data_IF_377694294883
#
_entry.id   IF_377694294883
#
_cell.length_a   1.000
_cell.length_b   1.000
_cell.length_c   1.000
_cell.angle_alpha   90.00
_cell.angle_beta   90.00
_cell.angle_gamma   90.00
#
_symmetry.space_group_name_H-M   'P 1'
#
loop_
_entity.id
_entity.type
_entity.pdbx_description
1 polymer ?
#
# COMPACT_ATOMS: atom_id res chain seq x y z
N UNK A 1 -0.57 21.70 11.80
CA UNK A 1 0.16 21.29 12.56
C UNK A 1 0.53 22.61 13.45
N UNK A 2 0.53 23.71 13.02
CA UNK A 2 0.84 25.19 13.70
C UNK A 2 -0.40 25.42 14.52
N UNK A 3 -1.59 25.10 13.87
CA UNK A 3 -2.91 25.73 14.97
C UNK A 3 -2.62 24.25 16.23
N UNK A 4 -2.37 23.28 15.92
CA UNK A 4 -2.11 22.48 16.94
C UNK A 4 -1.08 22.94 18.24
N UNK A 5 0.29 22.84 17.50
CA UNK A 5 1.14 24.04 18.64
C UNK A 5 0.54 25.21 19.31
N UNK A 6 0.08 25.78 18.34
CA UNK A 6 -0.42 27.24 18.72
C UNK A 6 -1.43 27.17 20.21
N UNK A 7 -2.10 26.34 20.29
CA UNK A 7 -3.03 25.70 21.22
C UNK A 7 -2.28 25.16 22.39
N UNK A 8 -1.18 23.98 22.00
CA UNK A 8 -0.61 23.31 23.78
C UNK A 8 0.41 24.89 24.19
N UNK A 9 0.53 25.73 23.05
CA UNK A 9 1.85 27.04 23.75
C UNK A 9 0.88 28.22 24.24
N UNK A 10 0.06 28.68 23.93
CA UNK A 10 -1.41 28.84 24.49
C UNK A 10 -1.70 28.64 25.86
N UNK A 11 -1.72 27.18 26.49
CA UNK A 11 -1.81 26.75 27.83
C UNK A 11 -0.55 26.51 28.31
N UNK A 12 0.69 26.86 28.15
CA UNK A 12 1.51 27.08 28.67
C UNK A 12 2.27 25.46 28.68
N UNK A 13 2.02 24.49 27.30
CA UNK A 13 2.51 22.94 27.61
C UNK A 13 3.52 23.38 26.60
N UNK A 14 4.61 22.82 26.56
CA UNK A 14 5.61 22.65 25.61
C UNK A 14 5.98 20.74 25.11
N UNK A 15 5.13 20.79 23.96
CA UNK A 15 5.50 19.52 23.69
C UNK A 15 6.53 20.13 22.14
N UNK A 16 7.55 18.58 21.84
CA UNK A 16 8.08 18.75 20.75
C UNK A 16 7.74 17.99 19.72
N UNK A 17 7.58 18.86 18.68
CA UNK A 17 7.01 18.95 17.50
C UNK A 17 6.96 17.82 16.60
N UNK A 18 8.10 16.93 17.05
CA UNK A 18 8.53 15.58 16.55
C UNK A 18 6.77 14.59 16.71
N UNK A 19 6.75 14.72 17.83
CA UNK A 19 5.17 14.18 18.34
C UNK A 19 3.90 14.34 17.70
N UNK A 20 3.83 15.46 17.20
CA UNK A 20 3.30 15.76 16.44
C UNK A 20 2.89 15.40 15.02
N UNK A 21 4.17 15.59 14.11
CA UNK A 21 4.59 15.17 13.10
C UNK A 21 4.17 13.56 12.72
N UNK A 22 4.78 12.79 13.75
CA UNK A 22 3.93 11.69 13.82
C UNK A 22 2.61 11.34 13.83
N UNK A 23 1.85 11.93 14.34
CA UNK A 23 0.61 11.44 14.95
C UNK A 23 -0.07 12.56 13.30
N UNK A 24 0.33 13.57 12.64
CA UNK A 24 -0.27 13.30 11.58
C UNK A 24 0.13 12.71 10.36
N UNK A 25 1.17 12.25 10.41
CA UNK A 25 1.86 11.42 9.13
C UNK A 25 1.06 10.14 9.34
N UNK A 26 0.37 10.12 10.29
CA UNK A 26 -0.46 8.36 10.35
C UNK A 26 -2.00 8.64 10.57
N UNK A 27 -2.61 10.25 10.51
CA UNK A 27 -3.87 10.89 9.54
C UNK A 27 -3.70 11.02 8.37
N UNK A 28 -2.11 11.22 7.77
CA UNK A 28 -2.27 11.24 6.82
C UNK A 28 -1.87 9.96 5.42
N UNK A 29 -1.78 8.88 5.93
CA UNK A 29 -1.26 7.42 5.65
C UNK A 29 -2.42 7.22 4.76
N UNK A 30 -3.73 7.34 4.34
CA UNK A 30 -4.90 6.77 3.28
C UNK A 30 -4.36 7.84 2.09
N UNK A 31 -5.00 7.27 0.96
CA UNK A 31 -5.21 8.01 -0.17
C UNK A 31 -6.74 7.32 -1.24
N UNK A 32 -7.22 8.80 -1.37
CA UNK A 32 -8.53 8.13 -2.18
C UNK A 32 -8.14 8.05 -3.83
N UNK A 33 -8.25 6.70 -4.54
CA UNK A 33 -7.76 6.95 -5.74
C UNK A 33 -9.21 7.96 -6.67
N UNK A 34 -8.15 8.79 -7.40
CA UNK A 34 -9.48 9.53 -8.34
C UNK A 34 -9.68 8.93 -9.56
N UNK A 35 -8.61 8.21 -10.25
CA UNK A 35 -8.17 7.28 -11.54
C UNK A 35 -7.90 6.32 -11.36
N UNK A 36 -7.95 5.65 -11.70
CA UNK A 36 -7.25 3.45 -11.30
C UNK A 36 -6.64 3.37 -12.01
N UNK A 37 -6.46 3.94 -13.35
CA UNK A 37 -5.74 4.01 -14.46
C UNK A 37 -5.42 2.30 -15.19
N UNK A 38 -4.52 1.71 -15.18
CA UNK A 38 -4.76 0.21 -15.54
C UNK A 38 -3.65 -0.59 -14.40
N UNK A 39 -3.95 0.41 -13.06
CA UNK A 39 -4.17 -0.55 -11.84
C UNK A 39 -5.46 -1.72 -11.59
N UNK A 40 -4.85 -1.92 -10.78
CA UNK A 40 -6.02 -3.11 -10.16
C UNK A 40 -6.92 -2.33 -8.96
N UNK A 41 -6.57 -1.01 -9.11
CA UNK A 41 -7.65 -0.42 -8.47
C UNK A 41 -8.59 0.05 -8.56
N UNK A 42 -9.85 0.14 -7.62
CA UNK A 42 -11.30 0.71 -8.30
C UNK A 42 -11.35 2.32 -7.93
N UNK A 43 -11.87 2.91 -8.53
CA UNK A 43 -12.48 4.71 -8.15
C UNK A 43 -13.24 4.87 -7.03
N UNK A 44 -12.56 5.98 -5.73
CA UNK A 44 -13.07 6.55 -4.67
C UNK A 44 -12.71 5.16 -4.01
N UNK A 45 -12.00 4.10 -4.16
CA UNK A 45 -11.13 3.22 -3.03
C UNK A 45 -10.32 3.87 -2.30
N UNK A 46 -10.38 4.04 -0.90
CA UNK A 46 -9.21 4.21 0.23
C UNK A 46 -8.17 2.98 -0.06
N UNK A 47 -7.05 3.51 -0.22
CA UNK A 47 -6.22 2.43 -0.24
C UNK A 47 -5.01 3.24 0.88
N UNK A 48 -3.71 2.50 1.30
CA UNK A 48 -3.02 3.17 2.44
C UNK A 48 -1.64 3.70 1.02
N UNK A 49 -1.24 4.89 1.32
CA UNK A 49 -0.34 5.30 0.81
C UNK A 49 1.19 4.82 0.18
N UNK A 50 1.13 4.07 0.84
CA UNK A 50 2.47 3.25 0.35
C UNK A 50 2.37 1.61 -0.54
N UNK A 51 0.92 1.29 -0.62
CA UNK A 51 0.36 0.41 -1.55
C UNK A 51 0.21 0.99 -2.92
N UNK A 52 -0.40 2.74 -2.65
CA UNK A 52 -0.51 3.03 -3.94
C UNK A 52 0.64 3.38 -4.91
N UNK A 53 1.67 3.68 -3.99
CA UNK A 53 3.09 3.96 -4.79
C UNK A 53 3.78 2.34 -5.26
N UNK A 54 3.48 1.36 -4.27
CA UNK A 54 3.91 0.38 -5.07
C UNK A 54 3.35 -0.32 -6.17
N UNK A 55 1.97 -0.45 -5.92
CA UNK A 55 1.50 -0.69 -7.47
C UNK A 55 1.73 0.12 -8.74
N UNK A 56 1.89 1.41 -8.38
CA UNK A 56 2.58 2.44 -9.71
C UNK A 56 3.84 2.08 -9.97
N UNK A 57 4.65 1.62 -9.06
CA UNK A 57 6.23 1.48 -9.44
C UNK A 57 6.02 0.13 -9.82
N UNK A 58 5.07 -0.68 -9.71
CA UNK A 58 4.55 -2.35 -10.50
C UNK A 58 4.45 -2.07 -11.72
N UNK A 59 3.62 -0.82 -12.23
CA UNK A 59 2.85 -0.63 -13.50
C UNK A 59 3.91 0.09 -14.16
N UNK A 60 5.22 0.62 -13.81
CA UNK A 60 5.80 1.29 -14.20
C UNK A 60 6.69 1.28 -15.01
N UNK A 61 7.14 1.59 -16.70
CA UNK A 61 7.71 1.18 -17.89
C UNK A 61 6.79 -0.21 -18.36
N UNK A 62 5.96 -0.81 -18.00
CA UNK A 62 5.19 -1.34 -18.83
C UNK A 62 4.16 -1.01 -19.64
N UNK A 63 3.50 -1.71 -21.04
CA UNK A 63 3.41 -1.84 -21.76
C UNK A 63 1.64 -2.46 -21.78
N UNK A 64 0.69 -1.80 -22.24
CA UNK A 64 -0.96 -2.24 -22.16
C UNK A 64 -0.98 -2.73 -23.84
N UNK A 65 -1.08 -4.20 -24.09
CA UNK A 65 -1.41 -4.54 -25.73
C UNK A 65 -2.81 -4.07 -26.11
N UNK A 66 -3.10 -2.95 -26.88
CA UNK A 66 -4.27 -2.45 -27.45
C UNK A 66 -4.59 -3.52 -29.08
N UNK A 67 -3.50 -3.77 -29.82
CA UNK A 67 -4.19 -4.91 -30.47
C UNK A 67 -3.25 -5.94 -30.44
N UNK A 68 -3.28 -7.32 -30.50
CA UNK A 68 -2.33 -8.00 -30.53
C UNK A 68 -2.06 -8.57 -31.81
N UNK A 69 -2.16 -8.50 -32.93
CA UNK A 69 -1.73 -8.52 -34.28
C UNK A 69 -2.22 -10.19 -34.30
N UNK A 70 -1.11 -10.76 -34.92
CA UNK A 70 -0.88 -11.88 -35.49
C UNK A 70 -0.57 -13.39 -34.20
N UNK A 71 -0.18 -12.01 -33.18
CA UNK A 71 0.44 -12.94 -31.57
C UNK A 71 -0.75 -14.12 -30.97
N UNK A 72 0.31 -15.41 -30.73
CA UNK A 72 -0.47 -16.14 -29.82
C UNK A 72 -0.51 -16.48 -28.61
N UNK A 73 0.27 -15.36 -28.05
CA UNK A 73 0.85 -15.42 -26.88
C UNK A 73 0.49 -14.41 -26.09
N UNK A 74 -0.11 -13.25 -27.16
CA UNK A 74 -0.36 -12.19 -26.40
C UNK A 74 -1.95 -11.78 -26.40
N UNK A 75 -2.82 -11.10 -25.40
CA UNK A 75 -4.14 -10.92 -25.56
C UNK A 75 -4.52 -9.20 -25.21
N UNK A 76 -5.50 -8.79 -26.11
CA UNK A 76 -5.97 -7.32 -25.86
C UNK A 76 -6.01 -7.02 -24.66
N UNK A 77 -5.74 -5.76 -23.77
CA UNK A 77 -5.81 -5.48 -22.47
C UNK A 77 -4.59 -6.22 -21.58
N UNK A 78 -3.69 -6.81 -22.11
CA UNK A 78 -2.58 -7.61 -21.29
C UNK A 78 -1.40 -6.62 -21.15
N UNK A 79 -1.08 -6.42 -19.69
CA UNK A 79 0.46 -5.82 -19.55
C UNK A 79 1.35 -6.66 -19.42
N UNK A 80 2.39 -6.08 -20.70
CA UNK A 80 3.76 -6.73 -21.01
C UNK A 80 4.71 -5.57 -20.72
N UNK A 81 6.06 -6.35 -20.70
CA UNK A 81 7.38 -5.30 -20.25
C UNK A 81 7.65 -5.42 -21.62
N UNK A 82 8.58 -3.82 -21.89
CA UNK A 82 9.40 -3.40 -22.97
C UNK A 82 9.99 -4.44 -23.70
N UNK A 83 10.73 -6.07 -22.50
CA UNK A 83 11.43 -6.70 -23.57
C UNK A 83 10.56 -7.78 -23.74
N UNK A 84 9.84 -8.25 -22.93
CA UNK A 84 8.75 -8.91 -23.73
C UNK A 84 8.33 -9.09 -25.15
N UNK A 85 7.73 -7.25 -25.28
CA UNK A 85 7.20 -6.86 -26.76
C UNK A 85 8.15 -7.04 -27.64
N UNK A 86 9.25 -6.35 -26.93
CA UNK A 86 10.67 -6.32 -28.29
C UNK A 86 10.56 -7.86 -29.07
N UNK A 87 10.37 -9.07 -27.79
CA UNK A 87 10.98 -10.20 -27.98
C UNK A 87 10.30 -11.31 -29.35
N UNK A 88 8.83 -10.64 -29.06
CA UNK A 88 7.41 -11.32 -29.86
C UNK A 88 7.44 -10.42 -31.15
N UNK A 89 7.56 -9.44 -30.92
CA UNK A 89 7.91 -8.44 -32.30
C UNK A 89 8.75 -8.75 -33.09
N UNK A 90 10.01 -9.22 -32.53
CA UNK A 90 11.25 -10.14 -33.29
C UNK A 90 10.98 -10.86 -33.82
N UNK A 91 9.93 -11.86 -33.02
CA UNK A 91 9.63 -13.29 -33.59
C UNK A 91 8.52 -13.14 -34.77
N UNK A 92 7.56 -12.11 -34.51
CA UNK A 92 6.54 -12.20 -35.78
C UNK A 92 6.92 -11.67 -37.22
N UNK A 93 7.91 -10.39 -36.70
CA UNK A 93 8.90 -9.94 -37.75
C UNK A 93 9.73 -10.87 -38.69
N UNK A 94 9.92 -12.02 -38.16
CA UNK A 94 10.83 -12.84 -38.88
C UNK A 94 9.85 -13.98 -39.83
N UNK A 95 8.66 -14.03 -39.47
CA UNK A 95 7.27 -14.42 -39.92
C UNK A 95 6.82 -13.95 -40.77
N UNK A 96 6.93 -12.31 -40.99
CA UNK A 96 6.02 -11.46 -41.96
C UNK A 96 5.10 -11.59 -41.71
N UNK A 97 4.16 -11.38 -40.01
CA UNK A 97 3.38 -11.48 -39.71
C UNK A 97 3.28 -10.04 -38.65
N UNK A 98 1.96 -9.76 -39.18
CA UNK A 98 1.35 -8.41 -38.30
C UNK A 98 1.80 -8.28 -36.62
N UNK A 99 2.63 -7.36 -36.45
CA UNK A 99 2.83 -6.75 -35.25
C UNK A 99 2.29 -6.18 -34.26
N UNK A 100 2.72 -6.44 -32.66
CA UNK A 100 1.41 -6.36 -31.49
C UNK A 100 1.96 -4.62 -31.33
N UNK A 101 0.77 -3.85 -31.41
CA UNK A 101 0.46 -2.35 -31.15
C UNK A 101 0.11 -2.46 -29.72
N UNK A 102 1.03 -2.04 -28.58
CA UNK A 102 1.06 -1.37 -27.40
C UNK A 102 0.59 0.02 -27.08
N UNK A 103 -0.36 0.71 -26.19
CA UNK A 103 0.39 1.81 -25.57
C UNK A 103 1.24 1.80 -24.01
N UNK A 104 1.64 2.87 -23.88
CA UNK A 104 2.01 2.97 -22.14
C UNK A 104 1.24 2.55 -21.20
N UNK A 105 1.51 2.14 -20.20
CA UNK A 105 0.20 1.95 -18.80
C UNK A 105 0.04 3.20 -18.25
N UNK A 106 -1.02 3.58 -17.80
CA UNK A 106 -1.41 4.87 -16.99
C UNK A 106 -1.39 4.40 -15.64
N UNK A 107 -0.42 5.04 -15.07
CA UNK A 107 -0.68 4.69 -13.42
C UNK A 107 -1.64 5.71 -12.60
N UNK A 108 -2.00 4.92 -11.52
CA UNK A 108 -3.52 5.05 -10.85
C UNK A 108 -3.11 7.09 -10.35
N UNK A 109 -4.18 7.95 -10.43
CA UNK A 109 -4.04 9.48 -9.94
C UNK A 109 -4.57 9.05 -8.22
N UNK A 110 -4.49 9.80 -7.37
CA UNK A 110 -5.06 9.78 -5.97
C UNK A 110 -5.17 11.45 -5.21
N UNK A 111 -6.16 11.11 -4.88
CA UNK A 111 -6.18 12.66 -3.61
C UNK A 111 -5.48 12.09 -1.96
N UNK A 112 -5.15 13.00 -1.43
CA UNK A 112 -4.75 12.89 0.15
C UNK A 112 -5.78 13.20 0.86
N UNK A 113 -5.99 12.35 2.02
CA UNK A 113 -7.12 12.03 2.87
C UNK A 113 -6.14 12.00 4.05
N UNK A 114 -7.10 12.99 4.69
CA UNK A 114 -6.73 13.77 6.19
C UNK A 114 -7.50 12.77 6.96
N UNK A 115 -7.32 12.25 7.67
CA UNK A 115 -8.10 11.31 8.57
C UNK A 115 -8.58 11.75 10.00
N UNK A 116 -9.52 11.78 10.79
CA UNK A 116 -9.28 12.14 12.46
C UNK A 116 -8.22 10.07 12.90
N UNK A 117 -7.80 11.05 14.53
CA UNK A 117 -7.33 10.28 15.13
C UNK A 117 -8.01 8.90 15.38
N UNK A 118 -9.09 9.09 15.47
CA UNK A 118 -10.22 7.48 16.05
C UNK A 118 -9.99 6.65 14.67
N UNK A 119 -10.29 7.30 13.55
CA UNK A 119 -10.37 6.66 12.68
C UNK A 119 -8.97 6.18 11.92
N UNK A 120 -8.26 7.17 11.92
CA UNK A 120 -6.65 6.43 11.94
C UNK A 120 -5.93 5.21 13.01
N UNK A 121 -6.22 4.91 13.87
CA UNK A 121 -6.47 4.30 15.01
C UNK A 121 -6.60 2.88 14.68
N UNK A 122 -8.53 2.72 14.40
CA UNK A 122 -9.12 1.81 13.65
C UNK A 122 -9.15 1.07 12.54
N UNK A 123 -8.74 1.99 11.26
CA UNK A 123 -8.01 1.84 10.23
C UNK A 123 -6.61 1.46 9.59
N UNK A 124 -5.99 0.59 10.77
CA UNK A 124 -4.76 -0.18 10.44
C UNK A 124 -4.37 -1.23 10.24
N UNK A 125 -3.12 -1.61 9.72
CA UNK A 125 -3.47 -3.11 8.97
C UNK A 125 -3.56 -3.81 10.09
N UNK A 126 -3.04 -3.85 10.93
CA UNK A 126 -3.28 -5.18 12.63
C UNK A 126 -4.64 -4.98 12.81
N UNK A 127 -5.57 -5.71 13.02
CA UNK A 127 -7.06 -5.91 13.68
C UNK A 127 -6.77 -6.30 14.68
N UNK A 128 -5.50 -6.59 15.62
CA UNK A 128 -5.72 -7.00 16.90
C UNK A 128 -5.74 -5.59 17.62
N UNK A 129 -4.19 -4.71 16.93
CA UNK A 129 -4.26 -3.25 17.19
C UNK A 129 -5.18 -2.58 17.55
N UNK A 130 -6.52 -2.56 16.22
CA UNK A 130 -7.40 -1.77 16.25
C UNK A 130 -8.53 -2.31 17.16
N UNK A 131 -9.11 -3.71 17.39
CA UNK A 131 -9.37 -4.32 18.62
C UNK A 131 -9.19 -3.76 19.74
N UNK A 132 -8.46 -3.70 20.10
CA UNK A 132 -7.82 -3.48 21.36
C UNK A 132 -7.64 -1.79 21.84
N UNK A 133 -8.32 -0.87 21.00
CA UNK A 133 -8.15 0.35 21.65
C UNK A 133 -10.00 0.47 21.39
N UNK A 134 -10.63 0.38 20.56
CA UNK A 134 -11.98 0.43 20.61
C UNK A 134 -13.18 -0.42 19.98
N UNK A 135 -14.02 -0.63 20.04
CA UNK A 135 -15.26 -1.30 19.07
C UNK A 135 -14.59 -2.55 18.30
N UNK A 136 -14.12 -3.74 19.90
CA UNK A 136 -13.26 -4.89 19.33
C UNK A 136 -14.03 -5.69 18.80
N UNK A 137 -15.62 -5.85 19.27
CA UNK A 137 -16.45 -6.74 18.83
C UNK A 137 -16.57 -6.58 17.43
N UNK A 138 -16.68 -5.64 16.96
CA UNK A 138 -16.79 -4.68 15.42
C UNK A 138 -15.48 -5.12 14.97
N UNK A 139 -14.92 -4.93 15.26
CA UNK A 139 -13.19 -5.05 14.45
C UNK A 139 -13.09 -6.37 14.27
N UNK A 140 -13.40 -7.41 15.17
CA UNK A 140 -12.86 -8.67 15.29
C UNK A 140 -14.09 -9.28 14.41
N UNK A 141 -15.30 -9.07 14.10
CA UNK A 141 -16.24 -10.14 13.28
C UNK A 141 -16.31 -9.18 11.91
N UNK A 142 -15.54 -8.43 11.90
CA UNK A 142 -14.98 -7.47 9.83
C UNK A 142 -13.41 -8.50 9.95
N UNK A 143 -12.75 -8.69 10.76
CA UNK A 143 -11.43 -9.33 10.55
C UNK A 143 -12.10 -11.11 9.76
N UNK A 144 -13.01 -11.54 11.11
CA UNK A 144 -13.51 -12.69 10.60
C UNK A 144 -13.80 -12.88 9.63
N UNK A 145 -15.03 -12.30 8.97
CA UNK A 145 -15.59 -11.76 8.19
C UNK A 145 -14.87 -12.22 6.88
N UNK A 146 -13.95 -11.39 6.50
CA UNK A 146 -12.81 -11.08 5.62
C UNK A 146 -11.61 -11.88 5.61
N UNK A 147 -11.51 -12.59 6.63
CA UNK A 147 -10.61 -13.37 6.61
C UNK A 147 -9.30 -13.12 6.82
N UNK A 148 -9.09 -11.92 7.68
CA UNK A 148 -7.84 -10.90 7.43
C UNK A 148 -6.72 -11.48 8.62
N UNK A 149 -5.29 -11.35 8.18
CA UNK A 149 -4.05 -12.22 8.72
C UNK A 149 -3.36 -11.08 9.43
N UNK A 150 -2.84 -10.85 10.44
CA UNK A 150 -2.55 -10.11 11.74
C UNK A 150 -0.40 -11.05 11.51
N UNK A 151 0.14 -9.93 11.08
CA UNK A 151 1.64 -10.93 10.86
C UNK A 151 2.38 -10.33 11.83
N UNK A 152 1.61 -9.31 13.10
CA UNK A 152 2.14 -9.73 14.04
C UNK A 152 3.27 -8.85 14.47
N UNK A 153 3.61 -7.52 13.27
CA UNK A 153 5.56 -6.58 12.90
C UNK A 153 4.73 -5.65 14.12
N UNK A 154 3.83 -5.27 14.85
CA UNK A 154 3.68 -4.06 15.70
C UNK A 154 3.90 -4.55 17.02
N UNK A 155 4.56 -3.70 18.12
CA UNK A 155 4.42 -4.30 19.15
C UNK A 155 3.15 -4.77 20.20
N UNK A 156 2.40 -3.80 19.54
CA UNK A 156 1.14 -4.04 20.85
C UNK A 156 0.30 -5.52 20.37
N UNK A 157 0.34 -5.73 19.17
CA UNK A 157 -0.31 -7.06 18.71
C UNK A 157 0.77 -8.14 19.18
N UNK A 158 1.77 -8.04 19.43
CA UNK A 158 3.06 -8.98 19.97
C UNK A 158 2.73 -9.04 21.63
N UNK A 159 2.10 -8.12 22.25
CA UNK A 159 1.66 -7.96 23.74
C UNK A 159 0.42 -8.53 23.95
N UNK A 160 -0.27 -8.30 23.12
CA UNK A 160 -1.89 -9.14 23.39
C UNK A 160 -1.14 -10.70 23.12
N UNK A 161 -0.49 -11.35 22.52
CA UNK A 161 -0.36 -12.48 22.10
C UNK A 161 0.92 -13.13 23.24
N UNK A 162 1.09 -12.37 23.96
CA UNK A 162 2.31 -12.73 25.09
C UNK A 162 3.70 -13.29 24.10
N UNK A 163 3.98 -12.55 22.85
CA UNK A 163 5.03 -12.87 22.38
C UNK A 163 5.81 -11.51 22.86
N UNK A 164 7.24 -11.89 22.57
CA UNK A 164 8.36 -10.93 22.97
C UNK A 164 8.17 -9.40 21.64
N UNK A 165 8.54 -8.47 21.75
CA UNK A 165 8.38 -7.26 21.12
C UNK A 165 9.53 -7.63 20.29
N UNK A 166 8.82 -7.15 18.77
CA UNK A 166 9.71 -6.82 17.73
C UNK A 166 10.81 -5.73 17.90
N UNK A 167 11.51 -5.47 18.97
CA UNK A 167 12.75 -4.68 19.64
C UNK A 167 13.55 -5.27 20.75
N UNK A 168 15.01 -4.83 20.64
CA UNK A 168 15.75 -5.31 21.65
C UNK A 168 16.31 -6.63 21.23
N UNK A 169 16.28 -8.08 22.15
CA UNK A 169 16.35 -9.07 22.05
C UNK A 169 15.05 -9.97 21.44
N UNK A 170 13.83 -9.59 21.18
CA UNK A 170 13.26 -9.95 20.00
C UNK A 170 12.98 -9.36 18.80
N UNK A 171 13.72 -8.95 18.30
CA UNK A 171 14.12 -8.55 17.34
C UNK A 171 14.87 -9.47 15.92
N UNK A 172 14.16 -10.12 15.22
CA UNK A 172 14.71 -11.25 14.39
C UNK A 172 15.84 -10.88 13.72
N UNK A 173 16.19 -9.45 13.21
CA UNK A 173 17.42 -9.50 12.78
C UNK A 173 18.62 -9.61 13.43
N UNK A 174 18.77 -9.06 15.01
CA UNK A 174 19.99 -8.97 15.75
C UNK A 174 19.97 -10.44 15.80
N UNK A 175 18.77 -11.64 16.40
CA UNK A 175 19.28 -13.13 16.50
C UNK A 175 19.66 -13.79 15.22
N UNK A 176 19.54 -13.38 14.09
CA UNK A 176 19.76 -14.43 12.81
C UNK A 176 21.42 -14.04 12.68
N UNK A 177 22.04 -12.55 12.98
CA UNK A 177 23.44 -12.10 12.71
C UNK A 177 24.34 -13.13 14.14
N UNK A 178 23.78 -13.49 14.77
CA UNK A 178 23.96 -13.53 16.51
C UNK A 178 24.44 -15.36 15.85
N UNK A 179 23.66 -15.82 15.11
CA UNK A 179 23.94 -17.34 14.64
C UNK A 179 24.82 -17.50 13.94
N UNK A 180 24.90 -16.97 12.99
CA UNK A 180 26.66 -17.00 12.30
C UNK A 180 28.07 -16.73 13.22
#
# INVERSE_FOLDING_TARGET
>A
MNEVQDVYRMQGVKINDKHFEVIVRQMMRKVTILDPGDTRFLEQQVVDKREFMDENDRIWGKKVVVDAGDSQNLKPGQMITARKLRDENSALKRKDLKTVQVRDAVPATSDQMLQGITRAALQTSSFMSAASFQETTKVLNEAAINGKVDYLEGMKENVICGHLIPAGTGCLLYTSDAAD
#
